data_IF_137187096546
#
_entry.id   IF_137187096546
#
_cell.length_a   1.000
_cell.length_b   1.000
_cell.length_c   1.000
_cell.angle_alpha   90.00
_cell.angle_beta   90.00
_cell.angle_gamma   90.00
#
_symmetry.space_group_name_H-M   'P 1'
#
loop_
_entity.id
_entity.type
_entity.pdbx_description
1 polymer ?
#
# COMPACT_ATOMS: atom_id res chain seq x y z
N UNK A 1 -15.44 26.64 9.03
CA UNK A 1 -14.12 25.39 9.39
C UNK A 1 -14.58 24.23 9.27
N UNK A 2 -14.36 23.51 8.01
CA UNK A 2 -14.45 22.10 8.47
C UNK A 2 -13.79 21.50 8.71
N UNK A 3 -13.99 20.64 10.22
CA UNK A 3 -12.93 19.93 10.85
C UNK A 3 -12.83 18.71 9.88
N UNK A 4 -12.01 18.53 9.13
CA UNK A 4 -11.89 16.95 8.98
C UNK A 4 -10.35 16.42 9.64
N UNK A 5 -10.61 15.56 9.90
CA UNK A 5 -9.81 14.40 10.57
C UNK A 5 -9.31 13.87 9.32
N UNK A 6 -7.46 14.42 9.59
CA UNK A 6 -6.61 13.62 8.81
C UNK A 6 -5.85 12.93 10.03
N UNK A 7 -5.51 11.30 9.20
CA UNK A 7 -4.69 10.33 10.15
C UNK A 7 -3.59 9.86 9.13
N UNK A 8 -2.87 10.10 9.14
CA UNK A 8 -1.69 9.36 8.83
C UNK A 8 -1.37 8.23 9.42
N UNK A 9 -0.64 6.98 8.23
CA UNK A 9 -0.73 5.70 8.66
C UNK A 9 1.12 5.64 8.29
N UNK A 10 0.95 4.61 8.88
CA UNK A 10 2.47 4.45 8.93
C UNK A 10 2.94 3.74 7.53
N UNK A 11 2.00 3.06 7.08
CA UNK A 11 2.07 2.58 5.41
C UNK A 11 2.24 3.60 4.19
N UNK A 12 2.32 5.35 5.03
CA UNK A 12 2.72 6.23 4.29
C UNK A 12 1.19 7.09 3.66
N UNK A 13 0.21 5.84 3.60
CA UNK A 13 -1.09 6.68 2.96
C UNK A 13 -1.03 8.06 3.79
N UNK A 14 -2.00 8.87 3.96
CA UNK A 14 -2.63 9.65 4.13
C UNK A 14 -4.26 9.81 4.21
N UNK A 15 -5.02 9.26 5.38
CA UNK A 15 -6.44 9.29 5.17
C UNK A 15 -7.03 10.52 5.71
N UNK A 16 -8.15 11.10 4.98
CA UNK A 16 -9.33 12.06 5.83
C UNK A 16 -10.15 11.32 5.74
N UNK A 17 -10.86 11.73 7.33
CA UNK A 17 -12.67 11.81 7.00
C UNK A 17 -13.55 12.83 6.94
N UNK A 18 -14.41 12.91 5.85
CA UNK A 18 -14.92 13.89 5.37
C UNK A 18 -16.13 14.05 5.89
N UNK A 19 -17.05 14.88 6.70
CA UNK A 19 -18.49 15.01 6.53
C UNK A 19 -18.92 15.35 5.74
N UNK A 20 -19.96 14.48 5.25
CA UNK A 20 -20.96 14.30 4.00
C UNK A 20 -22.23 14.80 4.54
N UNK A 21 -22.96 15.82 4.65
CA UNK A 21 -24.11 16.04 5.30
C UNK A 21 -24.22 15.53 6.68
N UNK A 22 -25.21 14.42 7.37
CA UNK A 22 -25.30 13.44 8.85
C UNK A 22 -24.00 12.92 8.62
N UNK A 23 -23.51 12.07 7.53
CA UNK A 23 -22.59 11.16 6.91
C UNK A 23 -20.98 11.01 7.17
N UNK A 24 -20.19 9.91 7.31
CA UNK A 24 -18.79 9.96 7.08
C UNK A 24 -18.58 9.69 5.82
N UNK A 25 -17.43 10.12 4.94
CA UNK A 25 -16.42 9.46 3.90
C UNK A 25 -15.13 9.59 4.51
N UNK A 26 -14.47 8.20 3.92
CA UNK A 26 -13.11 8.36 4.27
C UNK A 26 -12.91 8.13 2.85
N UNK A 27 -11.39 9.37 2.68
CA UNK A 27 -10.60 9.52 1.61
C UNK A 27 -9.67 9.25 1.69
N UNK A 28 -8.56 8.89 0.81
CA UNK A 28 -6.87 8.88 0.69
C UNK A 28 -6.44 10.08 -0.08
N UNK A 29 -5.97 10.88 0.34
CA UNK A 29 -5.06 11.86 -0.25
C UNK A 29 -3.93 11.26 -0.85
N UNK A 30 -4.14 11.58 -2.38
CA UNK A 30 -3.24 10.60 -3.21
C UNK A 30 -2.04 12.14 -4.00
N UNK A 31 -1.02 12.50 -3.18
CA UNK A 31 -0.01 13.51 -4.21
C UNK A 31 -0.41 14.46 -4.14
N UNK A 32 1.33 15.47 -3.97
CA UNK A 32 1.62 16.53 -3.84
C UNK A 32 0.82 18.15 -4.34
N UNK A 33 1.11 19.32 -3.22
CA UNK A 33 0.46 20.41 -2.89
C UNK A 33 0.94 21.25 -4.62
N UNK A 34 1.73 20.24 -5.83
CA UNK A 34 1.73 20.66 -7.30
C UNK A 34 0.74 21.10 -7.77
N UNK A 35 -0.65 21.40 -7.61
CA UNK A 35 -1.42 21.23 -8.70
C UNK A 35 -1.74 22.96 -9.04
N UNK A 36 -1.20 23.77 -9.74
CA UNK A 36 -1.39 25.24 -10.42
C UNK A 36 -2.65 25.43 -10.30
N UNK A 37 -3.42 24.58 -9.83
CA UNK A 37 -5.28 24.48 -9.79
C UNK A 37 -5.96 24.13 -8.11
N UNK A 38 -4.76 23.96 -7.58
CA UNK A 38 -5.02 24.09 -6.15
C UNK A 38 -6.52 23.35 -5.37
N UNK A 39 -6.25 22.08 -6.04
CA UNK A 39 -7.32 20.77 -5.37
C UNK A 39 -6.53 19.55 -5.63
N UNK A 40 -6.35 19.53 -4.12
CA UNK A 40 -5.58 17.94 -3.88
C UNK A 40 -6.65 17.11 -4.12
N UNK A 41 -5.91 16.20 -4.75
CA UNK A 41 -6.40 15.03 -5.45
C UNK A 41 -6.68 13.79 -4.24
N UNK A 42 -7.82 13.75 -3.94
CA UNK A 42 -8.44 12.53 -3.24
C UNK A 42 -9.17 11.22 -3.59
N UNK A 43 -9.08 10.55 -3.10
CA UNK A 43 -9.79 8.76 -3.90
C UNK A 43 -10.15 8.40 -2.27
N UNK A 44 -12.00 8.32 -3.01
CA UNK A 44 -12.95 7.74 -1.59
C UNK A 44 -12.32 6.51 -1.42
N UNK A 45 -12.25 5.98 0.10
CA UNK A 45 -11.50 4.98 0.43
C UNK A 45 -12.91 4.05 1.48
N UNK A 46 -13.38 3.08 0.91
CA UNK A 46 -14.82 2.67 1.55
C UNK A 46 -16.08 2.98 0.97
N UNK A 47 -16.95 2.64 2.29
CA UNK A 47 -18.30 3.39 1.78
C UNK A 47 -18.47 4.62 2.77
N UNK A 48 -19.98 4.86 2.82
CA UNK A 48 -20.41 6.17 3.22
C UNK A 48 -20.71 5.42 4.77
N UNK A 49 -20.24 6.34 5.91
CA UNK A 49 -20.75 6.13 6.81
C UNK A 49 -21.55 6.87 7.97
N UNK A 50 -23.09 6.13 8.73
CA UNK A 50 -24.38 6.78 9.28
C UNK A 50 -23.26 7.71 10.65
N UNK A 51 -21.75 6.90 11.01
CA UNK A 51 -21.79 6.91 12.58
C UNK A 51 -19.61 7.49 12.13
N UNK A 52 -19.25 8.09 13.05
CA UNK A 52 -17.89 8.53 13.04
C UNK A 52 -16.97 7.32 13.31
N UNK A 53 -17.58 6.34 13.90
CA UNK A 53 -16.91 4.98 14.64
C UNK A 53 -16.79 4.22 13.31
N UNK A 54 -17.98 3.97 12.17
CA UNK A 54 -17.91 3.22 11.26
C UNK A 54 -16.62 3.93 9.83
N UNK A 55 -16.49 5.05 10.02
CA UNK A 55 -15.30 5.58 9.51
C UNK A 55 -14.13 5.33 9.58
N UNK A 56 -14.06 5.37 11.13
CA UNK A 56 -12.85 4.31 12.02
C UNK A 56 -12.27 3.50 11.85
N UNK A 57 -13.57 2.25 11.60
CA UNK A 57 -13.17 1.34 11.70
C UNK A 57 -12.53 0.95 10.45
N UNK A 58 -13.20 1.85 8.96
CA UNK A 58 -12.75 1.36 7.84
C UNK A 58 -11.47 1.92 7.39
N UNK A 59 -11.12 3.26 8.06
CA UNK A 59 -9.64 3.58 8.24
C UNK A 59 -8.71 2.07 8.87
N UNK A 60 -9.20 1.33 10.05
CA UNK A 60 -8.28 0.35 10.64
C UNK A 60 -8.33 -0.22 9.25
N UNK A 61 -9.31 -0.90 8.76
CA UNK A 61 -9.28 -2.05 7.96
C UNK A 61 -8.26 -1.55 6.57
N UNK A 62 -8.34 -0.36 6.34
CA UNK A 62 -7.68 -0.09 4.87
C UNK A 62 -5.99 -0.12 5.39
N UNK A 63 -5.70 0.25 7.03
CA UNK A 63 -4.03 0.47 7.43
C UNK A 63 -3.97 -1.29 7.35
N UNK A 64 -4.79 -2.23 7.94
CA UNK A 64 -4.32 -3.80 7.55
C UNK A 64 -3.98 -3.91 6.58
N UNK A 65 -4.91 -4.01 5.86
CA UNK A 65 -4.82 -4.03 4.40
C UNK A 65 -4.13 -3.99 3.15
N UNK A 66 -3.45 -2.59 3.89
CA UNK A 66 -2.13 -1.84 2.98
C UNK A 66 -0.92 -2.90 3.64
N UNK A 67 -0.71 -2.87 5.19
CA UNK A 67 0.30 -4.06 5.85
C UNK A 67 0.37 -5.37 5.31
N UNK A 68 -1.10 -5.79 5.22
CA UNK A 68 -0.53 -7.19 4.27
C UNK A 68 -0.08 -7.39 3.02
N UNK A 69 -0.80 -6.39 2.38
CA UNK A 69 0.23 -6.46 0.85
C UNK A 69 1.38 -5.73 0.65
N UNK A 70 2.21 -4.68 1.54
CA UNK A 70 3.60 -4.99 1.98
C UNK A 70 4.07 -5.92 2.46
N UNK A 71 3.57 -6.82 3.32
CA UNK A 71 4.34 -8.13 3.77
C UNK A 71 4.11 -8.77 2.70
N UNK A 72 3.16 -9.25 1.70
CA UNK A 72 3.17 -10.45 0.61
C UNK A 72 4.60 -9.76 -0.20
N UNK A 73 4.35 -8.89 -0.60
CA UNK A 73 5.21 -7.92 -1.41
C UNK A 73 6.83 -8.47 -0.92
N UNK A 74 7.11 -8.12 0.28
CA UNK A 74 8.47 -8.34 0.98
C UNK A 74 8.74 -10.23 0.49
N UNK A 75 7.34 -10.70 0.80
CA UNK A 75 7.45 -12.08 0.45
C UNK A 75 8.39 -12.76 -0.63
N UNK A 76 7.34 -12.30 -1.76
CA UNK A 76 7.51 -12.61 -3.00
C UNK A 76 8.94 -12.42 -3.54
N UNK A 77 9.64 -10.86 -3.23
CA UNK A 77 10.55 -10.69 -3.50
C UNK A 77 11.95 -11.22 -2.79
N UNK A 78 11.77 -11.92 -2.12
CA UNK A 78 12.16 -12.75 -1.25
C UNK A 78 12.46 -13.99 -1.31
N UNK A 79 11.27 -14.85 -2.18
CA UNK A 79 11.40 -15.96 -2.81
C UNK A 79 11.51 -15.81 -4.06
N UNK A 80 11.08 -14.91 -5.11
CA UNK A 80 12.37 -14.56 -6.57
C UNK A 80 13.61 -14.66 -5.88
N UNK A 81 14.07 -13.39 -4.94
CA UNK A 81 15.90 -13.51 -4.85
C UNK A 81 16.03 -15.13 -4.66
N UNK A 82 15.47 -15.97 -4.08
CA UNK A 82 16.16 -17.22 -3.78
C UNK A 82 15.60 -18.18 -4.97
N UNK A 83 15.16 -17.95 -5.46
CA UNK A 83 14.72 -18.77 -7.19
C UNK A 83 15.91 -18.29 -7.80
N UNK A 84 16.41 -17.43 -7.97
CA UNK A 84 17.55 -16.82 -8.93
C UNK A 84 18.88 -17.75 -8.36
N UNK A 85 19.23 -17.27 -7.14
CA UNK A 85 20.43 -17.90 -6.63
C UNK A 85 20.22 -19.55 -6.63
N UNK A 86 19.53 -19.77 -6.69
CA UNK A 86 19.61 -21.73 -6.58
C UNK A 86 19.79 -21.79 -7.99
N UNK A 87 18.69 -21.43 -9.13
CA UNK A 87 19.05 -21.00 -10.83
C UNK A 87 20.60 -20.65 -10.72
N UNK A 88 21.20 -19.68 -10.55
CA UNK A 88 22.46 -19.21 -11.43
C UNK A 88 23.69 -20.61 -10.52
N UNK A 89 23.12 -21.31 -9.41
CA UNK A 89 24.04 -22.22 -8.49
C UNK A 89 24.03 -23.29 -9.54
N UNK A 90 22.94 -23.31 -10.28
CA UNK A 90 23.09 -24.51 -10.95
C UNK A 90 23.43 -24.88 -12.36
N UNK A 91 23.43 -23.20 -12.99
CA UNK A 91 24.35 -22.79 -13.65
C UNK A 91 25.73 -23.08 -14.01
N UNK A 92 26.09 -22.54 -12.77
CA UNK A 92 27.70 -22.66 -12.66
C UNK A 92 27.86 -24.14 -12.61
N UNK A 93 27.17 -24.82 -11.77
CA UNK A 93 27.88 -25.87 -11.49
C UNK A 93 27.92 -26.90 -12.68
N UNK A 94 26.87 -26.80 -13.79
CA UNK A 94 26.82 -27.09 -14.83
C UNK A 94 27.55 -27.00 -16.01
N UNK A 95 27.95 -25.52 -15.64
CA UNK A 95 28.86 -25.06 -17.07
C UNK A 95 30.34 -25.84 -16.13
N UNK A 96 30.24 -25.39 -14.77
CA UNK A 96 31.90 -26.65 -14.55
C UNK A 96 32.15 -28.07 -14.76
N UNK A 97 30.80 -28.49 -14.79
CA UNK A 97 30.92 -30.14 -14.82
C UNK A 97 31.37 -30.79 -16.26
N UNK A 98 30.58 -29.67 -16.95
CA UNK A 98 30.88 -29.77 -18.86
C UNK A 98 32.19 -29.58 -19.16
N UNK A 99 32.86 -28.45 -18.68
CA UNK A 99 34.65 -27.96 -18.78
C UNK A 99 35.50 -29.12 -18.09
N UNK A 100 34.77 -29.50 -16.79
CA UNK A 100 35.67 -30.94 -16.30
C UNK A 100 35.89 -32.24 -16.84
N UNK A 101 34.72 -32.43 -18.07
CA UNK A 101 34.59 -33.33 -18.79
C UNK A 101 35.03 -33.81 -19.75
N UNK A 102 36.08 -32.55 -20.57
CA UNK A 102 36.59 -32.37 -21.73
C UNK A 102 38.18 -32.40 -20.97
#
# INVERSE_FOLDING_TARGET
MENNICIALDCGATLEILPIGTRFQVVEVMGDQDSWYGKQKTRTVGNLHNTIWGAIEEVRRYDLAQYEMLSLEELLSAVSSTNNKIKEYFEYHSEYLANTAM
#
